data_IF_696340965575
#
_entry.id   IF_696340965575
#
_cell.length_a   1.000
_cell.length_b   1.000
_cell.length_c   1.000
_cell.angle_alpha   90.00
_cell.angle_beta   90.00
_cell.angle_gamma   90.00
#
_symmetry.space_group_name_H-M   'P 1'
#
loop_
_entity.id
_entity.type
_entity.pdbx_description
1 polymer ?
#
# COMPACT_ATOMS: atom_id res chain seq x y z
N UNK A 1 -24.31 10.34 17.71
CA UNK A 1 -23.26 9.09 16.85
C UNK A 1 -22.25 9.23 17.07
N UNK A 2 -21.61 8.49 17.84
CA UNK A 2 -20.29 8.03 18.30
C UNK A 2 -19.88 7.21 17.16
N UNK A 3 -18.63 7.05 16.69
CA UNK A 3 -18.24 6.24 15.31
C UNK A 3 -17.69 5.03 16.53
N UNK A 4 -18.69 3.97 16.06
CA UNK A 4 -17.79 2.87 16.53
C UNK A 4 -16.92 2.42 16.14
N UNK A 5 -15.71 1.98 17.44
CA UNK A 5 -14.25 2.18 17.18
C UNK A 5 -14.43 0.47 16.64
N UNK A 6 -13.63 0.23 15.42
CA UNK A 6 -13.60 -1.39 14.74
C UNK A 6 -12.75 -1.82 15.05
N UNK A 7 -12.36 -2.97 15.94
CA UNK A 7 -11.27 -3.47 16.19
C UNK A 7 -10.97 -4.50 15.66
N UNK A 8 -9.67 -4.05 14.71
CA UNK A 8 -9.09 -4.31 13.40
C UNK A 8 -8.09 -5.41 14.30
N UNK A 9 -7.97 -5.74 15.50
CA UNK A 9 -6.85 -6.67 16.47
C UNK A 9 -6.81 -8.14 15.70
N UNK A 10 -7.80 -8.38 15.16
CA UNK A 10 -8.49 -9.80 15.10
C UNK A 10 -8.22 -9.95 13.29
N UNK A 11 -7.76 -9.43 12.37
CA UNK A 11 -7.83 -9.54 11.26
C UNK A 11 -6.53 -10.17 10.87
N UNK A 12 -6.28 -11.28 9.72
CA UNK A 12 -5.33 -12.01 9.53
C UNK A 12 -4.60 -11.12 9.20
N UNK A 13 -3.16 -11.69 9.31
CA UNK A 13 -2.24 -10.39 8.23
C UNK A 13 -1.86 -11.29 7.08
N UNK A 14 -1.70 -10.32 6.03
CA UNK A 14 -1.40 -11.24 4.90
C UNK A 14 0.00 -11.18 4.31
N UNK A 15 1.08 -11.97 4.29
CA UNK A 15 2.40 -11.56 3.85
C UNK A 15 2.63 -10.37 2.84
N UNK A 16 3.24 -9.60 2.69
CA UNK A 16 3.37 -8.60 1.71
C UNK A 16 4.80 -8.10 1.01
N UNK A 17 5.04 -7.67 0.27
CA UNK A 17 6.59 -7.63 -0.04
C UNK A 17 6.23 -5.69 -1.15
N UNK A 18 6.74 -5.08 -0.77
CA UNK A 18 7.08 -3.83 -1.13
C UNK A 18 8.89 -3.26 -1.55
N UNK A 19 8.77 -2.62 -2.44
CA UNK A 19 10.52 -2.25 -3.34
C UNK A 19 10.46 -1.18 -3.35
N UNK A 20 11.52 -0.08 -3.10
CA UNK A 20 12.11 1.00 -3.29
C UNK A 20 12.78 0.84 -4.26
N UNK A 21 12.93 1.51 -5.26
CA UNK A 21 13.64 1.74 -6.49
C UNK A 21 14.21 3.38 -6.88
N UNK A 22 15.41 3.39 -6.17
CA UNK A 22 16.13 4.62 -6.48
C UNK A 22 16.66 4.66 -7.55
N UNK A 23 17.02 5.66 -8.58
CA UNK A 23 18.22 5.96 -9.62
C UNK A 23 19.58 6.52 -8.98
N UNK A 24 19.82 6.78 -10.09
CA UNK A 24 20.98 7.62 -10.14
C UNK A 24 21.22 9.22 -9.89
N UNK A 25 19.82 9.41 -9.40
CA UNK A 25 19.71 11.04 -9.29
C UNK A 25 19.31 11.35 -7.82
N UNK A 26 19.08 10.39 -7.29
CA UNK A 26 18.47 10.11 -5.61
C UNK A 26 17.11 10.29 -5.87
N UNK A 27 16.10 9.91 -7.02
CA UNK A 27 14.94 9.79 -7.46
C UNK A 27 14.34 8.15 -6.72
N UNK A 28 13.16 8.29 -6.26
CA UNK A 28 12.20 7.29 -5.79
C UNK A 28 11.21 7.01 -7.00
N UNK A 29 10.49 6.01 -7.22
CA UNK A 29 9.49 5.38 -8.64
C UNK A 29 8.61 5.25 -7.47
N UNK A 30 7.38 5.99 -8.05
CA UNK A 30 6.15 6.26 -7.93
C UNK A 30 5.02 6.17 -8.59
N UNK A 31 3.96 5.51 -8.65
CA UNK A 31 3.01 5.57 -9.45
C UNK A 31 1.58 5.65 -8.88
N UNK A 32 0.50 6.59 -9.43
CA UNK A 32 -0.31 7.03 -8.90
C UNK A 32 -1.73 5.53 -9.52
N UNK A 33 -2.51 5.23 -8.72
CA UNK A 33 -3.64 4.42 -8.48
C UNK A 33 -4.77 5.12 -9.57
N UNK A 34 -4.89 3.88 -10.83
CA UNK A 34 -5.86 4.35 -11.80
C UNK A 34 -7.04 4.17 -10.85
N UNK A 35 -7.72 3.55 -10.23
CA UNK A 35 -9.22 3.13 -9.85
C UNK A 35 -9.41 3.95 -8.29
N UNK A 36 -8.36 4.85 -8.07
CA UNK A 36 -9.11 6.01 -6.94
C UNK A 36 -9.08 7.02 -7.20
N UNK A 37 -10.04 7.65 -7.39
CA UNK A 37 -10.29 9.40 -7.59
C UNK A 37 -9.91 10.02 -6.80
N UNK A 38 -8.65 9.81 -6.03
CA UNK A 38 -8.07 10.85 -4.73
C UNK A 38 -6.47 10.73 -5.27
N UNK A 39 -5.78 11.73 -5.12
CA UNK A 39 -4.53 11.96 -5.98
C UNK A 39 -3.45 11.15 -4.61
N UNK A 40 -3.72 10.02 -4.74
CA UNK A 40 -2.38 8.92 -3.93
C UNK A 40 -1.29 8.92 -4.73
N UNK A 41 -0.45 8.88 -4.03
CA UNK A 41 0.87 8.08 -4.58
C UNK A 41 1.56 6.64 -4.05
N UNK A 42 1.89 5.96 -4.80
CA UNK A 42 2.16 4.08 -3.74
C UNK A 42 3.76 3.96 -4.82
N UNK A 43 4.39 3.36 -3.68
CA UNK A 43 5.40 2.49 -4.22
C UNK A 43 5.10 1.56 -4.90
N UNK A 44 5.86 0.53 -5.68
CA UNK A 44 5.47 -0.91 -6.12
C UNK A 44 5.65 -1.86 -4.97
N UNK A 45 4.23 -2.52 -4.71
CA UNK A 45 4.22 -3.70 -3.26
C UNK A 45 3.18 -4.15 -3.70
N UNK A 46 2.62 -5.78 -3.45
CA UNK A 46 1.87 -6.84 -3.98
C UNK A 46 2.11 -7.71 -2.54
N UNK A 47 1.23 -8.79 -2.65
CA UNK A 47 1.04 -9.95 -1.70
C UNK A 47 2.28 -10.90 -1.96
N UNK A 48 2.52 -11.54 -1.18
CA UNK A 48 3.26 -12.67 -1.54
C UNK A 48 1.84 -13.79 -1.83
N UNK A 49 2.12 -14.74 -2.37
CA UNK A 49 1.44 -16.53 -3.52
C UNK A 49 0.05 -15.49 -3.41
N UNK A 50 -0.69 -16.87 -3.51
CA UNK A 50 -2.34 -16.88 -3.51
C UNK A 50 -2.97 -16.36 -2.40
N UNK A 51 -4.05 -15.76 -2.08
CA UNK A 51 -4.71 -15.89 -1.19
C UNK A 51 -5.41 -17.11 -1.11
#
# INVERSE_FOLDING_TARGET
MGKMKKNFEKLPLRNGVGVIILNSQNKVFVARRIDNPKNYWQMPQGGVGKR
#
